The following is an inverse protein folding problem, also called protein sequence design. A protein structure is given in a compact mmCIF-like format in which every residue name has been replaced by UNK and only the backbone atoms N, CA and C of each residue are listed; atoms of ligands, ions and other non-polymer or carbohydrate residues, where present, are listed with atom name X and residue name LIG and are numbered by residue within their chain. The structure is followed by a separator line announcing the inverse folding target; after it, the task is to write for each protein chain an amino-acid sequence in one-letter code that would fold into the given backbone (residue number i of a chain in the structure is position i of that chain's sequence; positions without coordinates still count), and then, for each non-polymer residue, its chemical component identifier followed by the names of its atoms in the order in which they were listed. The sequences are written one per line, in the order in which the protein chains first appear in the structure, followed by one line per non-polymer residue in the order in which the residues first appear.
data_IF_115519037794
#
_entry.id   IF_115519037794
#
_cell.length_a   1.000
_cell.length_b   1.000
_cell.length_c   1.000
_cell.angle_alpha   90.00
_cell.angle_beta   90.00
_cell.angle_gamma   90.00
#
_symmetry.space_group_name_H-M   'P 1'
#
loop_
_entity.id
_entity.type
_entity.pdbx_description
1 polymer ?
#
# COMPACT_ATOMS: atom_id res chain seq x y z
N UNK A 1 5.29 2.02 -7.95
CA UNK A 1 4.82 3.48 -7.22
C UNK A 1 3.74 4.09 -7.91
N UNK A 2 2.91 4.41 -7.62
CA UNK A 2 0.91 4.91 -7.66
C UNK A 2 1.08 6.10 -7.50
N UNK A 3 0.25 7.05 -7.99
CA UNK A 3 -0.59 8.53 -7.99
C UNK A 3 -1.61 8.34 -7.87
N UNK A 4 -2.29 8.91 -6.81
CA UNK A 4 -3.75 9.10 -6.71
C UNK A 4 -4.42 9.73 -7.68
N UNK A 5 -5.38 9.62 -7.48
CA UNK A 5 -6.32 10.51 -8.79
C UNK A 5 -6.30 11.65 -8.45
N UNK A 6 -6.35 12.38 -9.42
CA UNK A 6 -5.82 13.86 -9.20
C UNK A 6 -5.23 14.70 -8.23
N UNK A 7 -4.31 14.25 -7.79
CA UNK A 7 -3.49 14.56 -7.17
C UNK A 7 -1.76 14.35 -7.59
N UNK A 8 -1.22 15.19 -6.97
CA UNK A 8 0.20 14.70 -6.75
C UNK A 8 0.72 14.15 -5.61
N UNK A 9 0.21 13.23 -5.24
CA UNK A 9 0.55 12.43 -4.36
C UNK A 9 1.14 10.86 -4.55
N UNK A 10 1.91 10.66 -4.32
CA UNK A 10 2.41 8.57 -4.69
C UNK A 10 2.58 7.92 -3.64
N UNK A 11 1.82 6.66 -3.63
CA UNK A 11 2.16 6.00 -2.68
C UNK A 11 1.95 4.51 -2.77
N UNK A 12 2.31 3.56 -1.85
CA UNK A 12 1.94 2.13 -2.18
C UNK A 12 0.74 1.83 -2.33
N UNK A 13 -0.11 1.07 -3.17
CA UNK A 13 -1.30 0.68 -2.85
C UNK A 13 -1.74 -0.01 -1.26
N UNK A 14 -2.47 0.84 -0.87
CA UNK A 14 -3.00 0.12 0.77
C UNK A 14 -4.70 -0.20 0.69
N UNK A 15 -5.09 -0.79 1.67
CA UNK A 15 -6.55 -0.83 2.02
C UNK A 15 -6.84 -1.37 3.25
N UNK A 16 -8.35 -1.08 3.75
CA UNK A 16 -8.34 -1.40 4.94
C UNK A 16 -8.89 -3.01 5.43
N UNK A 17 -8.73 -3.65 6.52
CA UNK A 17 -8.98 -5.01 6.98
C UNK A 17 -10.70 -5.04 7.12
N UNK A 18 -11.17 -6.02 6.17
CA UNK A 18 -13.01 -5.70 6.87
C UNK A 18 -12.80 -6.73 8.11
N UNK A 19 -13.71 -6.74 8.45
CA UNK A 19 -14.57 -7.58 9.69
C UNK A 19 -14.66 -8.68 8.94
N UNK A 20 -14.55 -9.89 10.41
CA UNK A 20 -13.99 -11.22 9.52
C UNK A 20 -12.63 -11.74 8.50
N UNK A 21 -12.31 -10.32 8.31
CA UNK A 21 -11.42 -10.46 6.95
C UNK A 21 -9.65 -10.71 7.53
N UNK A 22 -8.85 -11.93 6.92
CA UNK A 22 -7.66 -11.79 7.78
C UNK A 22 -6.91 -11.20 6.56
N UNK A 23 -5.68 -10.53 7.27
CA UNK A 23 -4.84 -9.88 6.66
C UNK A 23 -4.10 -10.23 5.32
N UNK A 24 -4.02 -10.91 4.91
CA UNK A 24 -3.42 -11.54 3.59
C UNK A 24 -5.20 -11.56 2.55
N UNK A 25 -6.20 -12.27 2.70
CA UNK A 25 -7.11 -12.16 2.38
C UNK A 25 -7.26 -10.06 2.05
N UNK A 26 -7.23 -9.42 3.10
CA UNK A 26 -7.51 -8.06 2.62
C UNK A 26 -6.34 -7.51 1.58
N UNK A 27 -5.66 -8.24 1.49
CA UNK A 27 -3.81 -7.74 0.61
C UNK A 27 -4.21 -7.62 -0.79
N UNK A 28 -5.14 -9.85 -1.16
CA UNK A 28 -5.16 -9.92 -2.56
C UNK A 28 -6.72 -8.84 -3.09
N UNK A 29 -7.39 -8.94 -1.81
CA UNK A 29 -8.71 -7.84 -2.42
C UNK A 29 -8.39 -6.29 -2.36
N UNK A 30 -7.20 -5.89 -1.95
CA UNK A 30 -6.84 -4.06 -2.54
C UNK A 30 -5.99 -4.26 -3.45
N UNK A 31 -5.30 -5.25 -3.48
CA UNK A 31 -4.48 -5.67 -5.21
C UNK A 31 -5.26 -5.88 -6.41
N UNK A 32 -6.41 -6.13 -5.99
CA UNK A 32 -7.49 -6.82 -7.13
C UNK A 32 -7.88 -5.10 -7.47
N UNK A 33 -8.46 -4.30 -6.19
CA UNK A 33 -9.44 -3.54 -6.13
C UNK A 33 -8.79 -2.52 -7.25
N UNK A 34 -7.41 -1.69 -6.84
CA UNK A 34 -6.43 -1.03 -6.81
C UNK A 34 -5.43 -0.71 -8.19
N UNK A 35 -5.08 -1.83 -8.38
CA UNK A 35 -4.52 -2.74 -9.57
C UNK A 35 -4.46 -3.35 -10.65
N UNK A 36 -5.65 -4.28 -10.39
CA UNK A 36 -5.90 -5.37 -11.53
C UNK A 36 -5.19 -6.05 -11.24
N UNK A 37 -4.56 -7.07 -10.10
CA UNK A 37 -3.89 -8.12 -10.20
C UNK A 37 -4.79 -9.13 -9.32
N UNK A 38 -4.82 -10.16 -10.00
CA UNK A 38 -4.92 -11.52 -9.43
C UNK A 38 -3.95 -11.84 -8.77
N UNK A 39 -4.31 -13.20 -7.70
CA UNK A 39 -3.48 -14.00 -6.65
C UNK A 39 -2.46 -14.69 -7.62
N UNK A 40 -2.78 -15.28 -8.63
CA UNK A 40 -2.18 -15.89 -9.90
C UNK A 40 -1.06 -15.04 -10.38
N UNK A 41 -1.52 -13.42 -10.46
CA UNK A 41 -0.41 -12.84 -10.98
C UNK A 41 0.76 -12.38 -10.60
N UNK A 42 1.12 -12.86 -8.56
CA UNK A 42 2.19 -12.00 -7.83
C UNK A 42 2.43 -13.53 -7.00
N UNK A 43 3.64 -13.33 -6.63
CA UNK A 43 4.21 -14.25 -5.82
C UNK A 43 3.98 -13.68 -4.55
N UNK A 44 3.53 -14.47 -3.01
CA UNK A 44 4.22 -13.57 -2.16
C UNK A 44 5.47 -14.09 -1.70
N UNK A 45 6.32 -13.06 -1.53
CA UNK A 45 8.07 -13.06 -0.98
C UNK A 45 8.00 -13.04 0.51
N UNK A 46 6.85 -12.10 1.06
CA UNK A 46 7.17 -11.87 2.26
C UNK A 46 6.13 -11.00 2.71
N UNK A 47 6.22 -10.66 4.54
CA UNK A 47 5.20 -9.58 5.13
C UNK A 47 6.52 -9.17 6.06
N UNK A 48 6.01 -8.29 6.45
CA UNK A 48 6.24 -7.34 7.86
C UNK A 48 5.97 -8.43 9.12
N UNK A 49 6.62 -8.61 10.41
CA UNK A 49 6.57 -9.33 11.31
C UNK A 49 5.14 -9.08 12.32
N UNK A 50 5.75 -7.41 12.51
CA UNK A 50 4.76 -6.87 13.33
C UNK A 50 3.69 -5.72 12.72
N UNK A 51 2.68 -5.30 12.97
CA UNK A 51 1.90 -4.34 12.81
C UNK A 51 2.74 -2.95 12.84
N UNK A 52 3.01 -2.08 11.88
CA UNK A 52 3.73 -0.77 11.92
C UNK A 52 2.89 0.43 11.91
N UNK A 53 3.16 1.52 12.37
CA UNK A 53 2.03 2.05 13.14
C UNK A 53 2.70 3.81 12.99
N UNK A 54 1.74 4.54 12.48
CA UNK A 54 1.87 6.22 12.50
C UNK A 54 0.92 6.60 13.32
N UNK A 55 1.11 7.95 13.26
CA UNK A 55 -0.04 9.04 13.66
C UNK A 55 -0.56 9.94 12.63
N UNK A 56 -1.35 10.07 12.45
CA UNK A 56 -2.06 11.49 11.60
C UNK A 56 -1.23 13.02 12.35
N UNK A 57 -1.05 13.78 11.80
CA UNK A 57 -0.96 15.21 12.10
C UNK A 57 -2.36 15.85 12.98
N UNK A 58 -2.54 16.73 13.58
CA UNK A 58 -3.17 17.05 14.28
C UNK A 58 -4.70 17.74 12.86
N UNK A 59 -4.00 18.35 11.69
CA UNK A 59 -4.66 18.62 10.69
C UNK A 59 -5.23 17.85 10.29
N UNK A 60 -4.53 16.59 9.54
CA UNK A 60 -5.33 15.20 9.05
C UNK A 60 -6.19 14.32 10.17
N UNK A 61 -6.77 14.60 11.42
CA UNK A 61 -7.72 14.14 12.09
C UNK A 61 -9.00 14.53 12.19
N UNK A 62 -9.71 13.71 11.75
CA UNK A 62 -11.44 14.23 11.40
C UNK A 62 -11.77 14.19 12.83
N UNK A 63 -11.67 15.36 13.29
CA UNK A 63 -13.08 15.11 15.04
C UNK A 63 -14.04 15.29 14.99
N UNK A 64 -14.97 14.52 13.95
CA UNK A 64 -16.45 14.11 14.17
C UNK A 64 -16.20 12.55 13.04
N UNK A 65 -15.22 12.33 13.29
CA UNK A 65 -15.55 10.94 13.33
C UNK A 65 -15.75 9.90 14.51
N UNK A 66 -16.14 8.93 14.39
CA UNK A 66 -16.61 8.00 15.41
C UNK A 66 -15.92 6.56 14.86
N UNK A 67 -15.27 5.55 15.30
CA UNK A 67 -14.41 6.13 16.20
C UNK A 67 -13.18 7.51 15.63
N UNK A 68 -12.66 8.32 16.68
CA UNK A 68 -11.60 8.92 16.18
C UNK A 68 -10.39 8.20 15.51
N UNK A 69 -9.95 8.72 14.45
CA UNK A 69 -9.14 8.01 13.77
C UNK A 69 -7.76 9.33 13.94
N UNK A 70 -6.87 8.63 14.79
CA UNK A 70 -5.51 9.37 15.10
C UNK A 70 -4.54 8.81 14.34
N UNK A 71 -4.07 7.59 13.63
CA UNK A 71 -3.12 7.06 12.99
C UNK A 71 -3.68 5.33 12.20
N UNK A 72 -2.57 4.86 11.94
CA UNK A 72 -3.15 3.57 11.35
C UNK A 72 -2.03 2.91 11.88
N UNK A 73 -2.22 1.45 11.81
CA UNK A 73 -1.54 0.51 11.91
C UNK A 73 -1.31 -0.44 10.31
N UNK A 74 0.03 -1.16 10.01
CA UNK A 74 -0.24 -1.76 8.99
C UNK A 74 0.79 -2.93 8.99
N UNK A 75 -0.01 -3.94 8.02
CA UNK A 75 1.02 -5.09 8.02
C UNK A 75 2.03 -4.70 6.53
N UNK A 76 2.62 -5.05 5.74
CA UNK A 76 3.69 -4.41 4.31
C UNK A 76 3.88 -6.31 3.88
N UNK A 77 3.45 -6.41 2.38
CA UNK A 77 3.59 -7.22 1.63
C UNK A 77 4.78 -7.17 0.59
N UNK A 78 5.39 -8.08 0.68
CA UNK A 78 6.40 -8.05 -0.37
C UNK A 78 6.05 -8.71 -1.52
N UNK A 79 5.46 -8.14 -2.43
CA UNK A 79 5.23 -9.29 -3.90
C UNK A 79 5.95 -9.44 -5.23
N UNK A 80 6.39 -10.29 -5.73
CA UNK A 80 7.11 -10.23 -7.31
C UNK A 80 5.90 -10.67 -8.02
N UNK A 81 6.14 -9.90 -8.91
CA UNK A 81 5.29 -9.99 -10.14
C UNK A 81 5.80 -10.96 -10.97
N UNK A 82 4.59 -11.91 -11.84
CA UNK A 82 5.26 -12.92 -12.51
C UNK A 82 4.69 -12.81 -13.16
N UNK A 83 3.90 -11.98 -14.18
CA UNK A 83 3.25 -11.64 -15.84
C UNK A 83 4.00 -10.37 -15.68
N UNK A 84 3.71 -9.97 -17.05
CA UNK A 84 4.00 -8.67 -17.87
C UNK A 84 3.54 -7.89 -16.83
N UNK A 85 4.20 -6.39 -16.77
CA UNK A 85 3.46 -5.03 -16.57
C UNK A 85 2.23 -4.59 -16.94
N UNK A 86 2.37 -5.02 -18.20
CA UNK A 86 0.50 -4.59 -18.57
C UNK A 86 -0.74 -5.23 -18.09
N UNK A 87 -0.71 -6.18 -17.30
CA UNK A 87 -1.52 -6.83 -16.43
C UNK A 87 -2.13 -5.94 -15.33
N UNK A 88 -1.23 -4.80 -14.93
CA UNK A 88 -1.92 -3.43 -14.29
C UNK A 88 -3.24 -2.85 -15.21
N UNK A 89 -3.90 -2.75 -14.49
CA UNK A 89 -5.35 -2.31 -14.54
C UNK A 89 -5.49 -1.33 -13.39
N UNK A 90 -5.74 -0.15 -13.52
CA UNK A 90 -5.92 0.48 -12.24
C UNK A 90 -7.43 1.56 -12.52
N UNK A 91 -7.99 1.35 -13.35
CA UNK A 91 -9.43 1.45 -13.38
C UNK A 91 -10.70 0.26 -13.35
N UNK A 92 -10.14 -0.84 -12.90
CA UNK A 92 -11.12 -1.57 -12.57
C UNK A 92 -12.15 -1.99 -11.55
N UNK A 93 -12.42 -0.75 -11.21
CA UNK A 93 -13.48 -0.41 -10.16
C UNK A 93 -14.12 0.89 -10.56
N UNK A 94 -15.37 0.84 -10.51
CA UNK A 94 -16.06 2.08 -10.53
C UNK A 94 -15.16 3.76 -10.23
N UNK A 95 -14.56 3.36 -8.96
CA UNK A 95 -13.84 4.41 -7.79
C UNK A 95 -12.79 4.40 -7.87
N UNK A 96 -12.11 4.60 -8.95
CA UNK A 96 -10.64 4.28 -9.09
C UNK A 96 -9.73 5.44 -7.78
N UNK A 97 -8.54 4.39 -6.70
CA UNK A 97 -8.00 4.97 -6.40
C UNK A 97 -6.56 5.69 -7.08
N UNK A 98 -6.19 5.11 -8.20
CA UNK A 98 -4.99 5.56 -8.84
C UNK A 98 -5.06 6.13 -10.41
N UNK A 99 -4.52 6.80 -10.32
CA UNK A 99 -4.43 6.93 -12.43
C UNK A 99 -2.58 6.80 -12.96
N UNK A 100 -2.15 6.78 -12.29
CA UNK A 100 -0.83 6.83 -12.93
C UNK A 100 0.07 5.45 -11.68
N UNK A 101 1.18 4.65 -12.61
CA UNK A 101 2.15 4.09 -11.95
C UNK A 101 3.36 4.07 -12.69
N UNK A 102 4.64 3.48 -12.09
CA UNK A 102 6.11 3.77 -12.76
C UNK A 102 6.63 3.23 -12.24
N UNK A 103 7.71 1.83 -11.95
CA UNK A 103 8.65 1.32 -11.99
C UNK A 103 9.73 2.64 -11.20
N UNK A 104 10.56 2.30 -10.01
CA UNK A 104 11.15 2.90 -8.83
C UNK A 104 12.35 2.50 -8.35
N UNK A 105 12.92 3.04 -8.04
CA UNK A 105 14.14 2.37 -6.99
C UNK A 105 13.43 1.51 -5.81
N UNK A 106 14.38 0.94 -5.44
CA UNK A 106 13.38 0.46 -3.68
C UNK A 106 13.42 1.32 -2.84
N UNK A 107 14.23 2.20 -2.65
CA UNK A 107 13.97 3.00 -1.46
C UNK A 107 13.87 4.69 -1.62
N UNK A 108 13.52 4.66 -3.18
CA UNK A 108 12.79 5.76 -3.22
C UNK A 108 11.40 6.32 -2.78
N UNK A 109 10.26 5.40 -2.87
CA UNK A 109 9.31 5.43 -2.07
C UNK A 109 9.31 6.19 -0.53
N UNK A 110 10.36 5.90 -0.05
CA UNK A 110 10.77 6.40 1.80
C UNK A 110 11.24 7.43 1.75
N UNK A 111 11.99 8.44 0.41
CA UNK A 111 12.29 9.42 0.00
C UNK A 111 10.77 10.43 -0.23
N UNK A 112 9.93 9.94 -1.20
CA UNK A 112 9.05 10.35 -1.82
C UNK A 112 7.88 10.52 -0.97
N UNK A 113 7.51 9.84 0.06
CA UNK A 113 6.57 9.33 0.88
C UNK A 113 6.08 10.49 1.70
N UNK A 114 4.52 10.88 1.86
CA UNK A 114 4.55 12.08 2.79
C UNK A 114 5.12 11.75 4.10
N UNK A 115 5.70 13.12 5.06
CA UNK A 115 6.70 12.97 6.02
C UNK A 115 6.27 12.40 7.22
N UNK A 116 4.88 12.08 7.64
CA UNK A 116 4.04 11.59 8.56
C UNK A 116 4.48 9.57 8.33
N UNK A 117 4.36 9.36 6.99
CA UNK A 117 4.44 8.38 6.88
C UNK A 117 6.58 7.25 6.39
N UNK A 118 6.98 8.24 6.24
CA UNK A 118 8.41 8.29 6.13
C UNK A 118 8.69 6.71 7.16
N UNK A 119 9.04 7.01 8.10
CA UNK A 119 9.26 5.81 9.60
C UNK A 119 8.81 4.62 9.13
N UNK A 120 7.41 4.56 8.86
CA UNK A 120 6.61 2.89 8.74
C UNK A 120 7.32 2.69 6.84
N UNK A 121 7.34 3.77 6.39
CA UNK A 121 8.09 3.21 5.03
C UNK A 121 9.56 2.45 5.10
N UNK A 122 10.01 3.43 5.79
CA UNK A 122 11.60 2.88 6.39
C UNK A 122 11.85 1.64 7.03
N UNK A 123 11.09 1.50 7.90
CA UNK A 123 10.62 0.31 8.68
C UNK A 123 10.12 -0.96 8.02
N UNK A 124 9.48 -0.91 7.07
CA UNK A 124 8.64 -1.74 6.17
C UNK A 124 9.70 -2.03 5.23
N UNK A 125 10.47 -1.43 4.45
CA UNK A 125 11.61 -1.43 2.90
C UNK A 125 12.59 -2.22 4.32
N UNK A 126 13.18 -1.77 5.24
CA UNK A 126 14.54 -2.74 6.34
C UNK A 126 13.84 -4.19 6.25
N UNK A 127 13.23 -3.93 6.41
CA UNK A 127 12.31 -5.79 6.82
C UNK A 127 12.44 -6.28 5.77
N UNK A 128 11.78 -6.06 4.49
CA UNK A 128 11.14 -6.84 3.64
C UNK A 128 12.44 -6.88 2.44
N UNK A 129 13.69 -5.70 2.29
CA UNK A 129 14.64 -6.04 1.20
C UNK A 129 15.50 -7.46 1.09
N UNK A 130 15.54 -8.03 2.48
CA UNK A 130 16.61 -8.75 2.55
C UNK A 130 15.57 -10.05 1.30
N UNK A 131 14.35 -10.05 1.26
CA UNK A 131 13.33 -11.17 0.54
C UNK A 131 13.45 -10.75 -0.93
N UNK A 132 13.72 -9.89 -1.21
CA UNK A 132 14.05 -9.62 -3.03
C UNK A 132 14.77 -10.16 -3.83
N UNK A 133 13.96 -10.88 -4.62
CA UNK A 133 14.94 -11.93 -5.84
C UNK A 133 15.01 -11.20 -6.79
#
# INVERSE_FOLDING_TARGET
WARRVGMDAWQFPQGGIKENESPNTAMYRELKEEIGLEPEHVELLNSTNDWLRYRLPKQYVRKNSEPLCIGQKQIWYLLKLVVDDRYFDLSCTSNPEFDLWKWVDFWQPADEIISFKREVYQQALKQLEPFIV
#
